data_IF_707483790221
#
_entry.id   IF_707483790221
#
_cell.length_a   1.000
_cell.length_b   1.000
_cell.length_c   1.000
_cell.angle_alpha   90.00
_cell.angle_beta   90.00
_cell.angle_gamma   90.00
#
_symmetry.space_group_name_H-M   'P 1'
#
loop_
_entity.id
_entity.type
_entity.pdbx_description
1 polymer ?
#
# COMPACT_ATOMS: atom_id res chain seq x y z
N UNK A 1 -16.84 6.42 -23.47
CA UNK A 1 -16.29 7.61 -22.26
C UNK A 1 -15.54 6.90 -21.34
N UNK A 2 -14.39 7.03 -21.28
CA UNK A 2 -13.34 6.44 -20.36
C UNK A 2 -13.31 7.04 -19.19
N UNK A 3 -14.20 6.36 -18.63
CA UNK A 3 -14.58 6.87 -16.67
C UNK A 3 -12.89 6.87 -16.03
N UNK A 4 -12.62 8.11 -15.33
CA UNK A 4 -12.03 9.18 -14.92
C UNK A 4 -11.58 8.16 -13.48
N UNK A 5 -11.49 7.12 -13.49
CA UNK A 5 -11.00 6.66 -11.91
C UNK A 5 -10.01 7.66 -11.25
N UNK A 6 -10.05 7.60 -10.31
CA UNK A 6 -9.12 8.62 -8.95
C UNK A 6 -8.03 7.78 -8.45
N UNK A 7 -8.81 6.80 -8.19
CA UNK A 7 -7.58 5.31 -7.21
C UNK A 7 -7.95 4.02 -7.83
N UNK A 8 -6.76 3.93 -7.88
CA UNK A 8 -6.84 2.31 -8.59
C UNK A 8 -5.92 1.36 -7.90
N UNK A 9 -7.13 0.54 -6.64
CA UNK A 9 -6.04 -0.66 -5.93
C UNK A 9 -6.03 -2.16 -6.79
N UNK A 10 -5.27 -2.26 -7.14
CA UNK A 10 -4.73 -3.92 -8.06
C UNK A 10 -4.50 -5.04 -6.92
N UNK A 11 -4.29 -6.18 -7.04
CA UNK A 11 -3.80 -6.73 -6.54
C UNK A 11 -3.06 -7.60 -7.52
N UNK A 12 -1.62 -8.37 -7.35
CA UNK A 12 -1.07 -9.28 -7.61
C UNK A 12 -0.01 -9.74 -7.28
N UNK A 13 0.82 -10.95 -7.62
CA UNK A 13 1.77 -11.46 -7.52
C UNK A 13 3.42 -10.71 -7.29
N UNK A 14 3.83 -11.09 -6.10
CA UNK A 14 5.14 -10.27 -6.23
C UNK A 14 6.05 -10.98 -6.95
N UNK A 15 6.02 -11.97 -7.41
CA UNK A 15 6.53 -12.71 -8.82
C UNK A 15 6.58 -12.11 -10.31
N UNK A 16 5.28 -11.22 -10.08
CA UNK A 16 4.99 -10.89 -11.66
C UNK A 16 5.63 -9.03 -11.55
N UNK A 17 6.67 -9.03 -10.88
CA UNK A 17 7.56 -7.36 -10.23
C UNK A 17 8.55 -7.64 -11.31
N UNK A 18 8.71 -5.85 -12.05
CA UNK A 18 9.34 -6.23 -13.35
C UNK A 18 9.26 -7.25 -14.47
N UNK A 19 8.45 -8.22 -14.78
CA UNK A 19 8.07 -8.98 -15.77
C UNK A 19 6.81 -8.13 -16.17
N UNK A 20 5.67 -8.52 -15.22
CA UNK A 20 4.59 -7.63 -16.45
C UNK A 20 4.33 -6.42 -15.83
N UNK A 21 4.27 -6.40 -14.70
CA UNK A 21 4.49 -4.75 -13.65
C UNK A 21 5.18 -4.15 -13.48
N UNK A 22 5.35 -2.89 -14.25
CA UNK A 22 6.47 -1.86 -13.68
C UNK A 22 6.34 -1.11 -13.01
N UNK A 23 6.31 -0.77 -11.79
CA UNK A 23 5.65 0.60 -10.89
C UNK A 23 6.69 0.96 -11.01
N UNK A 24 6.47 2.41 -10.88
CA UNK A 24 7.62 3.61 -10.67
C UNK A 24 8.16 3.74 -9.19
N UNK A 25 7.76 3.64 -7.93
CA UNK A 25 7.87 2.89 -6.77
C UNK A 25 7.48 1.82 -6.16
N UNK A 26 8.30 1.39 -5.52
CA UNK A 26 7.86 -0.11 -4.68
C UNK A 26 7.85 0.23 -2.95
N UNK A 27 7.33 -0.40 -2.23
CA UNK A 27 7.36 0.02 -0.89
C UNK A 27 7.59 -1.26 -0.16
N UNK A 28 8.58 -1.28 0.36
CA UNK A 28 8.82 -2.38 1.77
C UNK A 28 8.37 -1.88 2.87
N UNK A 29 8.49 -3.12 3.76
CA UNK A 29 8.13 -3.14 5.15
C UNK A 29 9.28 -3.12 5.95
N UNK A 30 9.47 -2.16 6.99
CA UNK A 30 10.41 -1.88 8.15
C UNK A 30 10.25 -1.66 9.30
N UNK A 31 10.71 -2.36 9.96
CA UNK A 31 10.87 -1.93 12.00
C UNK A 31 11.56 -0.18 11.95
N UNK A 32 10.97 0.26 13.47
CA UNK A 32 11.71 1.31 13.67
C UNK A 32 13.20 1.18 13.92
N UNK A 33 14.35 0.27 14.00
CA UNK A 33 15.35 0.55 13.78
C UNK A 33 16.02 -0.07 12.39
N UNK A 34 15.18 -0.36 11.65
CA UNK A 34 15.70 -0.64 9.61
C UNK A 34 16.15 -1.82 9.76
N UNK A 35 15.56 -2.86 10.79
CA UNK A 35 16.47 -4.08 10.46
C UNK A 35 15.85 -5.41 9.86
N UNK A 36 15.12 -4.83 8.75
CA UNK A 36 13.58 -5.69 7.84
C UNK A 36 14.19 -5.63 6.55
N UNK A 37 15.21 -4.59 6.09
CA UNK A 37 15.37 -4.31 4.94
C UNK A 37 16.45 -6.26 4.89
N UNK A 38 16.72 -6.06 3.14
CA UNK A 38 17.46 -7.50 2.94
C UNK A 38 18.94 -7.69 3.47
N UNK A 39 19.21 -8.57 3.99
CA UNK A 39 20.63 -9.09 4.86
C UNK A 39 21.33 -8.82 3.32
N UNK A 40 21.88 -7.74 3.83
CA UNK A 40 23.51 -7.07 2.61
C UNK A 40 24.68 -7.80 3.53
N UNK A 41 25.81 -8.46 3.17
CA UNK A 41 26.70 -8.72 3.43
C UNK A 41 27.75 -7.72 4.52
N UNK A 42 27.39 -7.18 5.48
CA UNK A 42 28.73 -6.00 5.90
C UNK A 42 29.95 -6.19 5.32
N UNK A 43 30.11 -4.90 4.35
CA UNK A 43 31.13 -5.14 3.54
C UNK A 43 32.19 -4.28 4.24
N UNK A 44 32.95 -5.09 4.81
CA UNK A 44 33.74 -4.58 6.11
C UNK A 44 35.31 -4.39 4.95
N UNK A 45 34.90 -4.16 3.60
CA UNK A 45 36.26 -4.12 2.88
C UNK A 45 36.39 -2.34 2.21
N UNK A 46 34.87 -2.19 2.37
CA UNK A 46 34.29 -0.39 2.20
C UNK A 46 34.63 -0.14 3.31
N UNK A 47 35.23 1.77 2.91
CA UNK A 47 35.70 2.42 3.58
C UNK A 47 35.38 3.01 5.17
N UNK A 48 33.80 2.28 5.30
CA UNK A 48 33.20 1.81 7.06
C UNK A 48 33.82 0.89 7.79
N UNK A 49 34.89 1.53 8.65
CA UNK A 49 35.43 0.70 9.47
C UNK A 49 34.35 0.53 10.51
N UNK A 50 34.64 -0.71 11.30
CA UNK A 50 34.07 -1.57 12.27
C UNK A 50 33.29 -0.57 13.61
N UNK A 51 34.42 0.24 13.77
CA UNK A 51 34.04 1.25 15.32
C UNK A 51 33.14 2.94 14.01
N UNK A 52 33.10 3.22 13.09
CA UNK A 52 32.38 3.95 12.16
C UNK A 52 30.69 2.74 12.28
N UNK A 53 30.33 1.47 12.15
CA UNK A 53 28.88 1.04 11.97
C UNK A 53 28.88 0.77 13.82
N UNK A 54 29.55 1.24 14.68
CA UNK A 54 29.09 1.00 16.03
C UNK A 54 28.86 2.37 16.52
N UNK A 55 29.40 3.22 16.08
CA UNK A 55 28.68 4.51 15.98
C UNK A 55 27.71 5.25 15.35
N UNK A 56 27.78 4.50 14.32
CA UNK A 56 26.33 4.59 13.44
C UNK A 56 24.91 4.16 14.67
N UNK A 57 25.24 3.07 14.88
CA UNK A 57 24.11 2.38 15.74
C UNK A 57 23.99 2.87 16.99
N UNK A 58 25.43 3.38 17.74
CA UNK A 58 25.22 4.04 18.84
C UNK A 58 23.86 5.14 18.71
N UNK A 59 24.17 5.97 17.71
CA UNK A 59 23.38 7.15 17.73
C UNK A 59 22.29 6.74 16.84
N UNK A 60 21.91 5.53 16.25
CA UNK A 60 20.69 5.79 16.10
C UNK A 60 19.66 5.87 16.94
N UNK A 61 18.42 6.49 16.03
CA UNK A 61 17.34 7.07 16.79
C UNK A 61 16.40 6.20 16.13
N UNK A 62 15.26 5.52 16.82
CA UNK A 62 14.31 4.56 16.16
C UNK A 62 13.58 5.21 15.19
N UNK A 63 13.04 5.35 14.09
CA UNK A 63 12.30 6.02 13.57
C UNK A 63 10.04 5.78 14.01
N UNK A 64 9.79 7.08 13.56
CA UNK A 64 8.77 7.23 14.36
C UNK A 64 7.80 6.28 13.38
N UNK A 65 6.91 5.23 13.76
CA UNK A 65 5.87 4.55 13.61
C UNK A 65 5.21 5.13 12.75
N UNK A 66 4.36 4.82 11.58
CA UNK A 66 4.15 5.53 10.52
C UNK A 66 4.53 6.15 9.59
N UNK A 67 5.84 6.35 9.64
CA UNK A 67 6.58 7.40 8.96
C UNK A 67 6.75 6.47 7.33
N UNK A 68 7.77 6.91 6.94
CA UNK A 68 8.65 6.17 5.69
C UNK A 68 10.16 7.12 5.63
N UNK A 69 10.98 6.47 4.39
CA UNK A 69 11.90 6.57 4.32
C UNK A 69 11.93 6.34 2.10
N UNK A 70 12.97 7.17 1.67
CA UNK A 70 13.36 7.37 0.61
C UNK A 70 14.32 6.86 0.06
N UNK A 71 14.51 5.70 -0.73
CA UNK A 71 15.43 5.08 -0.92
C UNK A 71 15.73 5.08 -2.62
N UNK A 72 16.57 5.37 -3.47
CA UNK A 72 16.97 5.73 -4.57
C UNK A 72 17.86 4.23 -5.44
N UNK A 73 16.91 3.64 -6.27
CA UNK A 73 17.64 2.26 -6.59
C UNK A 73 19.12 2.87 -7.45
N UNK A 74 19.74 1.56 -6.74
CA UNK A 74 21.16 1.77 -6.91
C UNK A 74 21.71 2.18 -8.42
N UNK A 75 21.01 1.21 -9.42
CA UNK A 75 21.26 1.40 -10.73
C UNK A 75 20.05 1.84 -11.58
N UNK A 76 20.51 2.70 -12.81
CA UNK A 76 19.51 3.54 -13.69
C UNK A 76 18.37 2.77 -14.11
N UNK A 77 17.45 3.03 -14.01
CA UNK A 77 16.11 2.51 -14.26
C UNK A 77 15.33 1.68 -12.90
N UNK A 78 16.28 0.94 -11.69
CA UNK A 78 15.35 0.59 -10.72
C UNK A 78 14.26 1.61 -10.45
N UNK A 79 12.84 0.89 -9.69
CA UNK A 79 12.36 2.23 -8.92
C UNK A 79 12.85 2.46 -7.71
N UNK A 80 12.14 3.81 -7.27
CA UNK A 80 11.98 4.43 -5.84
C UNK A 80 11.86 3.39 -5.38
N UNK A 81 12.23 3.33 -3.71
CA UNK A 81 12.19 2.24 -2.88
C UNK A 81 11.72 3.19 -1.47
N UNK A 82 10.22 3.00 -1.42
CA UNK A 82 9.83 3.63 -0.28
C UNK A 82 9.91 2.43 0.88
N UNK A 83 10.23 2.87 2.15
CA UNK A 83 10.63 1.71 3.27
C UNK A 83 9.76 2.35 4.39
N UNK A 84 8.38 1.53 4.34
CA UNK A 84 7.20 2.15 5.29
C UNK A 84 7.47 1.37 6.63
N UNK A 85 8.03 2.40 7.69
CA UNK A 85 8.42 1.95 9.24
C UNK A 85 6.99 1.75 9.84
N UNK A 86 6.66 1.02 9.68
CA UNK A 86 5.09 -0.13 10.40
C UNK A 86 5.48 -0.52 11.06
N UNK A 87 6.61 -1.48 11.55
CA UNK A 87 6.66 -2.55 12.50
C UNK A 87 7.70 -1.53 13.79
N UNK A 88 7.44 -2.50 14.90
CA UNK A 88 8.43 -2.36 16.54
C UNK A 88 8.30 -3.68 16.98
N UNK A 89 9.56 -4.79 16.79
CA UNK A 89 10.05 -5.41 17.08
C UNK A 89 9.81 -5.49 18.76
N UNK A 90 10.21 -4.60 19.28
CA UNK A 90 10.09 -4.61 20.86
C UNK A 90 9.04 -5.14 21.07
N UNK A 91 7.22 -4.27 20.45
CA UNK A 91 6.09 -4.63 20.78
C UNK A 91 5.42 -6.38 20.46
N UNK A 92 4.71 -6.16 21.29
CA UNK A 92 3.34 -7.68 20.22
C UNK A 92 1.99 -7.22 20.36
N UNK A 93 1.28 -6.84 19.58
CA UNK A 93 1.30 -7.32 18.03
C UNK A 93 2.59 -6.23 17.82
N UNK A 94 3.37 -6.16 17.24
CA UNK A 94 4.31 -5.59 16.78
C UNK A 94 4.33 -4.40 15.47
N UNK A 95 3.39 -4.04 15.30
CA UNK A 95 2.16 -3.47 14.28
C UNK A 95 0.77 -3.26 14.45
N UNK A 96 0.00 -2.11 14.24
CA UNK A 96 -1.00 -1.68 14.81
C UNK A 96 -1.81 -0.84 13.20
N UNK A 97 -2.82 -1.09 13.16
CA UNK A 97 -3.78 -0.74 11.27
C UNK A 97 -3.50 0.66 11.58
N UNK A 98 -3.25 1.88 12.52
CA UNK A 98 -2.82 2.77 12.62
C UNK A 98 -1.53 3.12 11.78
N UNK A 99 -0.58 2.37 11.94
CA UNK A 99 0.79 2.72 11.76
C UNK A 99 0.83 2.45 10.20
N UNK A 100 0.36 1.13 9.54
CA UNK A 100 0.40 1.29 7.97
C UNK A 100 -0.69 2.00 7.49
N UNK A 101 -1.69 2.91 7.94
CA UNK A 101 -2.51 3.41 7.38
C UNK A 101 -1.93 4.91 7.11
N UNK A 102 -0.94 5.20 8.52
CA UNK A 102 -0.14 6.51 8.16
C UNK A 102 1.44 6.44 7.73
N UNK A 103 1.60 5.52 7.35
CA UNK A 103 2.57 5.11 6.46
C UNK A 103 1.94 4.91 4.95
N UNK A 104 1.19 4.37 4.56
CA UNK A 104 0.83 3.94 3.43
C UNK A 104 -0.05 5.53 2.62
N UNK A 105 -0.44 6.33 3.36
CA UNK A 105 -1.25 8.01 3.33
C UNK A 105 0.50 8.47 3.11
N UNK A 106 1.32 8.92 3.78
CA UNK A 106 2.50 9.51 3.64
C UNK A 106 3.51 9.32 2.33
N UNK A 107 3.55 8.07 2.23
CA UNK A 107 3.90 7.11 0.35
C UNK A 107 3.09 8.19 -0.32
N UNK A 108 2.05 7.53 -0.42
CA UNK A 108 0.87 8.22 -1.80
C UNK A 108 1.11 9.30 -2.09
N UNK A 109 1.02 10.34 -0.37
CA UNK A 109 0.97 11.73 -0.84
C UNK A 109 2.89 12.07 -1.15
N UNK A 110 3.53 11.73 -0.60
CA UNK A 110 5.24 11.85 -1.49
C UNK A 110 5.01 11.64 -2.86
N UNK A 111 4.65 9.98 -3.26
CA UNK A 111 4.63 10.02 -4.44
C UNK A 111 4.12 10.41 -5.36
N UNK A 112 2.58 11.30 -5.41
CA UNK A 112 2.28 12.57 -5.85
C UNK A 112 2.75 13.45 -6.20
N UNK A 113 3.46 14.06 -5.21
CA UNK A 113 4.55 15.23 -5.45
C UNK A 113 5.46 15.02 -6.14
N UNK A 114 6.34 13.86 -6.22
CA UNK A 114 7.14 13.40 -6.96
C UNK A 114 6.82 12.79 -8.16
N UNK A 115 5.08 13.29 -8.77
CA UNK A 115 4.74 13.28 -9.87
C UNK A 115 4.44 11.58 -10.52
N UNK A 116 5.00 10.65 -9.42
CA UNK A 116 4.64 9.36 -9.29
C UNK A 116 3.07 8.59 -9.48
N UNK A 117 2.34 8.16 -10.36
CA UNK A 117 1.27 7.78 -10.44
C UNK A 117 0.94 6.85 -10.51
N UNK A 118 1.97 5.41 -10.26
CA UNK A 118 2.06 3.79 -10.18
C UNK A 118 2.62 3.27 -9.02
N UNK A 119 2.63 2.86 -7.79
CA UNK A 119 3.08 2.55 -6.48
C UNK A 119 2.93 0.85 -6.32
N UNK A 120 3.71 -0.28 -6.07
CA UNK A 120 3.54 -1.31 -5.93
C UNK A 120 3.54 -0.96 -4.16
N UNK A 121 3.31 -2.34 -3.17
CA UNK A 121 3.52 -2.39 -2.13
C UNK A 121 3.42 -3.49 -1.41
N UNK A 122 4.20 -4.37 -0.37
CA UNK A 122 4.09 -5.69 -0.39
C UNK A 122 2.37 -5.51 0.86
N UNK A 123 2.47 -6.68 1.47
CA UNK A 123 1.39 -6.74 2.33
C UNK A 123 1.91 -6.34 4.07
N UNK A 124 1.84 -4.44 3.91
CA UNK A 124 2.21 -4.10 4.97
C UNK A 124 1.84 -4.64 6.65
N UNK A 125 3.01 -4.45 7.90
CA UNK A 125 2.20 -4.71 8.85
C UNK A 125 2.16 -6.17 9.19
N UNK A 126 2.14 -7.08 8.04
CA UNK A 126 2.35 -8.82 8.27
C UNK A 126 3.78 -9.22 8.35
N UNK A 127 3.89 -9.71 9.67
CA UNK A 127 5.72 -10.01 9.59
C UNK A 127 5.45 -11.78 10.40
N UNK A 128 5.58 -12.74 9.75
CA UNK A 128 5.75 -14.08 10.86
C UNK A 128 5.14 -14.09 11.77
N UNK A 129 3.81 -13.58 11.99
CA UNK A 129 2.52 -13.65 12.71
C UNK A 129 2.90 -12.90 14.02
N UNK A 130 3.50 -12.12 13.57
CA UNK A 130 4.02 -10.90 14.72
C UNK A 130 3.62 -9.52 14.40
N UNK A 131 2.56 -9.70 13.30
CA UNK A 131 2.02 -8.46 12.97
C UNK A 131 0.20 -8.62 12.93
N UNK A 132 -0.11 -7.71 11.49
CA UNK A 132 -1.56 -7.92 11.68
C UNK A 132 -2.06 -8.83 11.02
N UNK A 133 -2.92 -9.82 11.70
CA UNK A 133 -3.96 -10.74 10.73
C UNK A 133 -4.14 -9.96 9.56
N UNK A 134 -4.87 -10.86 8.62
CA UNK A 134 -4.96 -10.33 7.39
C UNK A 134 -5.97 -9.41 6.79
N UNK A 135 -7.08 -9.88 7.49
CA UNK A 135 -8.63 -8.37 7.65
C UNK A 135 -8.08 -7.32 8.31
N UNK A 136 -7.34 -7.20 9.23
CA UNK A 136 -6.99 -6.21 10.13
C UNK A 136 -5.65 -4.93 9.17
N UNK A 137 -5.06 -5.68 8.50
CA UNK A 137 -4.12 -5.42 6.88
C UNK A 137 -4.92 -4.91 6.34
N UNK A 138 -6.05 -5.52 5.42
CA UNK A 138 -6.96 -5.36 4.77
C UNK A 138 -8.05 -4.36 5.09
N UNK A 139 -8.39 -3.89 6.28
CA UNK A 139 -9.21 -2.86 6.87
C UNK A 139 -8.12 -1.83 6.58
N UNK A 140 -6.73 -1.78 7.10
CA UNK A 140 -5.73 -0.52 7.11
C UNK A 140 -5.53 0.14 5.91
N UNK A 141 -5.61 -1.08 4.70
CA UNK A 141 -5.18 -0.87 3.04
C UNK A 141 -6.81 0.08 2.92
N UNK A 142 -8.12 -0.54 3.02
CA UNK A 142 -9.08 -0.01 2.94
C UNK A 142 -9.36 1.73 3.28
N UNK A 143 -9.54 1.88 4.66
CA UNK A 143 -9.18 3.23 5.42
C UNK A 143 -8.02 3.93 5.01
N UNK A 144 -7.06 3.28 4.24
CA UNK A 144 -6.10 4.27 3.63
C UNK A 144 -6.68 4.63 2.08
N UNK A 145 -7.47 3.92 1.65
CA UNK A 145 -7.49 4.34 -0.24
C UNK A 145 -8.58 5.47 0.36
N UNK A 146 -9.94 5.25 1.08
CA UNK A 146 -11.18 6.41 1.60
C UNK A 146 -10.38 7.48 2.05
N UNK A 147 -9.52 7.45 2.80
CA UNK A 147 -8.64 8.80 3.11
C UNK A 147 -7.80 9.21 2.17
N UNK A 148 -7.54 8.58 1.36
CA UNK A 148 -6.79 9.48 0.38
C UNK A 148 -7.90 9.93 -1.23
N UNK A 149 -8.72 8.95 -1.31
CA UNK A 149 -9.64 9.17 -2.08
C UNK A 149 -10.21 10.78 -2.07
N UNK A 150 -10.65 11.90 -1.36
CA UNK A 150 -10.72 13.29 -1.46
C UNK A 150 -9.61 14.08 -1.68
N UNK A 151 -8.21 13.72 -1.49
CA UNK A 151 -6.86 14.29 -1.83
C UNK A 151 -6.34 14.15 -3.07
N UNK A 152 -6.45 13.23 -4.05
CA UNK A 152 -5.96 12.81 -5.16
C UNK A 152 -5.98 13.95 -5.95
N UNK A 153 -5.96 14.77 -6.51
CA UNK A 153 -5.57 15.34 -7.66
C UNK A 153 -5.47 14.96 -9.08
N UNK A 154 -4.83 13.68 -9.04
CA UNK A 154 -4.72 12.98 -10.62
C UNK A 154 -4.50 11.25 -10.10
N UNK A 155 -4.97 10.51 -11.00
CA UNK A 155 -5.19 9.42 -11.01
C UNK A 155 -4.10 8.50 -10.56
N UNK A 156 -4.80 7.55 -9.42
CA UNK A 156 -3.24 6.80 -8.75
C UNK A 156 -3.42 5.56 -8.59
N UNK A 157 -2.46 4.89 -9.18
CA UNK A 157 -2.81 3.23 -8.79
C UNK A 157 -1.21 3.17 -7.93
N UNK A 158 -2.47 1.77 -7.13
CA UNK A 158 -1.83 1.29 -5.63
C UNK A 158 -1.89 -0.44 -6.14
N UNK A 159 -0.87 -0.69 -6.01
CA UNK A 159 -0.81 -2.59 -6.08
C UNK A 159 -0.56 -3.22 -4.39
N UNK A 160 -0.99 -4.56 -4.90
CA UNK A 160 -0.81 -5.31 -3.17
C UNK A 160 0.18 -6.09 -3.93
N UNK A 161 1.01 -6.25 -3.63
CA UNK A 161 2.02 -7.49 -3.95
C UNK A 161 2.08 -8.79 -3.09
N UNK A 162 1.09 -9.51 -3.63
CA UNK A 162 0.57 -11.44 -2.66
C UNK A 162 1.43 -11.93 -3.02
N UNK A 163 1.83 -13.38 -1.99
CA UNK A 163 3.09 -14.29 -2.28
C UNK A 163 2.68 -15.36 -3.29
N UNK A 164 1.31 -15.81 -3.32
CA UNK A 164 0.59 -16.98 -3.91
C UNK A 164 -0.45 -16.25 -4.10
N UNK A 165 -2.03 -17.37 -5.06
CA UNK A 165 -2.03 -16.85 -5.67
C UNK A 165 -3.57 -17.12 -4.56
N UNK A 166 -3.74 -18.07 -3.51
CA UNK A 166 -4.53 -18.11 -2.75
C UNK A 166 -5.07 -17.04 -1.68
N UNK A 167 -3.55 -16.30 -1.34
CA UNK A 167 -3.85 -15.16 -0.53
C UNK A 167 -4.28 -13.83 -1.75
N UNK A 168 -4.29 -14.14 -3.17
CA UNK A 168 -4.90 -12.98 -4.04
C UNK A 168 -6.41 -13.12 -4.05
N UNK A 169 -6.79 -14.57 -3.68
CA UNK A 169 -8.30 -14.79 -3.87
C UNK A 169 -8.34 -14.56 -2.29
N UNK A 170 -8.47 -15.04 -1.51
CA UNK A 170 -8.69 -14.45 -0.01
C UNK A 170 -8.56 -12.86 0.16
N UNK A 171 -8.03 -12.61 -0.06
CA UNK A 171 -7.88 -10.93 -0.12
C UNK A 171 -8.59 -10.19 -1.14
N UNK A 172 -8.58 -10.84 -2.16
CA UNK A 172 -9.96 -10.24 -2.56
C UNK A 172 -11.50 -10.53 -2.65
N UNK A 173 -11.92 -11.68 -1.84
CA UNK A 173 -12.75 -11.88 -0.84
C UNK A 173 -13.41 -11.09 0.00
N UNK A 174 -11.95 -10.83 1.03
CA UNK A 174 -12.07 -10.09 2.16
C UNK A 174 -12.55 -8.70 1.81
N UNK A 175 -11.89 -8.01 0.38
CA UNK A 175 -12.16 -6.62 -0.08
C UNK A 175 -13.49 -6.60 -0.39
N UNK A 176 -14.18 -7.15 -1.15
CA UNK A 176 -15.22 -7.51 -1.40
C UNK A 176 -16.49 -7.62 -0.71
N UNK A 177 -16.19 -8.40 0.24
CA UNK A 177 -16.81 -8.49 1.29
C UNK A 177 -17.26 -7.42 2.57
N UNK A 178 -15.92 -6.42 2.84
CA UNK A 178 -15.90 -5.54 3.09
C UNK A 178 -16.41 -4.20 2.80
N UNK A 179 -16.38 -4.29 1.30
CA UNK A 179 -16.99 -3.11 0.57
C UNK A 179 -18.52 -3.22 0.94
N UNK A 180 -18.94 -4.18 0.46
CA UNK A 180 -20.74 -4.90 0.42
C UNK A 180 -20.96 -4.45 1.98
N UNK A 181 -20.23 -4.71 2.70
CA UNK A 181 -20.78 -4.26 4.63
C UNK A 181 -20.87 -2.88 4.28
N UNK A 182 -19.88 -1.80 4.25
CA UNK A 182 -19.64 -0.60 3.85
C UNK A 182 -20.47 -0.18 3.13
N UNK A 183 -21.59 -0.72 2.17
CA UNK A 183 -22.56 0.23 1.06
C UNK A 183 -23.67 0.56 1.56
N UNK A 184 -24.60 1.82 1.26
CA UNK A 184 -25.18 2.33 1.94
C UNK A 184 -26.18 2.12 1.45
N UNK A 185 -26.47 0.20 1.34
CA UNK A 185 -27.68 -0.23 0.47
C UNK A 185 -27.98 -0.02 -0.88
N UNK A 186 -27.37 0.77 -1.22
CA UNK A 186 -27.25 1.11 -3.11
C UNK A 186 -26.17 0.09 -3.84
N UNK A 187 -26.93 -1.17 -4.07
CA UNK A 187 -25.81 -1.52 -5.14
C UNK A 187 -26.63 -1.42 -6.57
N UNK A 188 -25.99 -1.01 -7.41
CA UNK A 188 -26.64 -0.43 -8.85
C UNK A 188 -25.61 -1.66 -9.92
N UNK A 189 -26.12 -1.89 -10.85
CA UNK A 189 -25.06 -2.62 -12.08
C UNK A 189 -25.39 -1.32 -12.94
N UNK A 190 -24.31 -0.66 -13.41
CA UNK A 190 -24.16 -0.08 -14.40
C UNK A 190 -24.51 -0.67 -15.93
N UNK A 191 -24.57 0.20 -16.61
CA UNK A 191 -24.57 -0.45 -18.19
C UNK A 191 -23.01 -0.99 -18.26
N UNK A 192 -22.74 -2.17 -18.59
CA UNK A 192 -21.40 -2.39 -18.96
C UNK A 192 -20.86 -3.69 -18.03
N UNK A 193 -22.15 -4.71 -17.47
CA UNK A 193 -21.87 -5.50 -16.56
C UNK A 193 -20.88 -5.55 -15.60
N UNK A 194 -20.42 -4.48 -14.90
CA UNK A 194 -19.86 -4.41 -13.64
C UNK A 194 -20.57 -4.36 -12.34
N UNK A 195 -20.55 -4.92 -11.05
CA UNK A 195 -21.31 -3.80 -9.75
C UNK A 195 -20.45 -2.77 -9.72
N UNK A 196 -21.60 -2.29 -8.96
CA UNK A 196 -21.00 -0.35 -8.70
C UNK A 196 -21.30 -1.01 -7.57
N UNK A 197 -20.21 -0.45 -6.54
CA UNK A 197 -21.07 0.00 -4.96
C UNK A 197 -20.72 1.22 -4.55
N UNK A 198 -22.01 2.14 -4.06
CA UNK A 198 -21.80 3.14 -3.34
C UNK A 198 -21.29 3.07 -1.91
N UNK A 199 -20.51 4.02 -1.31
CA UNK A 199 -19.93 4.47 -0.30
C UNK A 199 -20.13 5.88 0.26
N UNK A 200 -20.89 6.10 1.10
CA UNK A 200 -20.88 7.57 1.78
C UNK A 200 -20.22 7.67 2.99
N UNK A 201 -19.10 8.58 2.97
CA UNK A 201 -18.03 9.37 3.66
C UNK A 201 -18.42 10.60 4.17
N UNK A 202 -19.52 10.35 5.15
CA UNK A 202 -19.80 11.98 5.46
C UNK A 202 -20.57 12.21 4.34
N UNK A 203 -20.27 13.86 3.70
CA UNK A 203 -20.43 14.57 2.91
C UNK A 203 -20.32 13.44 1.18
N UNK A 204 -19.10 13.33 1.40
CA UNK A 204 -18.78 12.63 -0.12
C UNK A 204 -19.34 11.16 -0.25
N UNK A 205 -19.63 10.81 -1.69
CA UNK A 205 -19.57 9.33 -2.42
C UNK A 205 -18.60 9.20 -3.28
N UNK A 206 -18.32 7.99 -2.99
CA UNK A 206 -17.77 7.14 -4.46
C UNK A 206 -18.16 5.65 -4.75
N UNK A 207 -18.04 6.03 -5.78
CA UNK A 207 -17.91 4.59 -6.43
C UNK A 207 -17.37 3.98 -6.25
N UNK A 208 -17.37 2.83 -6.03
CA UNK A 208 -16.49 1.44 -6.21
C UNK A 208 -16.58 0.38 -7.22
N UNK A 209 -15.78 0.42 -8.46
CA UNK A 209 -16.34 -0.91 -9.01
C UNK A 209 -14.78 -1.99 -9.10
N UNK A 210 -15.49 -2.92 -9.01
CA UNK A 210 -14.74 -4.26 -9.07
C UNK A 210 -14.36 -4.18 -10.81
N UNK A 211 -13.02 -4.51 -10.86
CA UNK A 211 -12.78 -5.14 -12.10
C UNK A 211 -13.43 -6.36 -12.81
N UNK A 212 -14.48 -6.33 -13.33
CA UNK A 212 -14.96 -7.39 -14.24
C UNK A 212 -14.07 -8.91 -14.77
N UNK A 213 -14.11 -9.88 -14.65
CA UNK A 213 -13.37 -11.20 -15.00
C UNK A 213 -11.86 -11.35 -14.12
N UNK A 214 -11.53 -10.16 -13.42
CA UNK A 214 -10.24 -10.07 -12.71
C UNK A 214 -10.45 -10.71 -10.92
N UNK A 215 -9.66 -11.38 -10.68
CA UNK A 215 -9.77 -11.91 -8.96
C UNK A 215 -9.26 -10.65 -8.33
N UNK A 216 -9.06 -9.35 -9.00
CA UNK A 216 -7.85 -8.08 -8.86
C UNK A 216 -8.92 -6.95 -8.10
N UNK A 217 -8.08 -6.24 -7.54
CA UNK A 217 -9.27 -5.23 -5.97
C UNK A 217 -9.52 -4.52 -7.19
N UNK A 218 -10.27 -3.26 -7.06
CA UNK A 218 -11.53 -2.45 -7.33
C UNK A 218 -10.54 -0.91 -7.83
N UNK A 219 -11.70 -0.13 -8.27
CA UNK A 219 -11.27 1.15 -8.75
C UNK A 219 -12.38 2.14 -7.77
N UNK A 220 -11.91 3.41 -7.86
CA UNK A 220 -12.44 4.30 -6.63
C UNK A 220 -13.05 5.49 -8.01
N UNK A 221 -14.12 6.19 -8.37
CA UNK A 221 -14.29 7.16 -8.60
C UNK A 221 -15.03 7.94 -7.59
N UNK A 222 -14.70 9.18 -8.05
CA UNK A 222 -15.31 10.30 -7.04
C UNK A 222 -16.47 10.54 -7.83
N UNK A 223 -18.45 10.59 -6.93
CA UNK A 223 -19.03 11.35 -7.25
C UNK A 223 -19.28 12.16 -7.29
N UNK A 224 -19.52 13.62 -8.22
CA UNK A 224 -20.03 14.83 -8.36
C UNK A 224 -21.23 14.93 -7.61
N UNK A 225 -21.46 15.35 -6.38
CA UNK A 225 -22.66 15.56 -5.80
C UNK A 225 -23.35 16.60 -6.89
N UNK A 226 -24.09 15.87 -7.65
CA UNK A 226 -24.91 16.77 -8.73
C UNK A 226 -25.95 17.94 -8.09
N UNK A 227 -25.94 19.18 -8.31
CA UNK A 227 -26.97 20.43 -8.11
C UNK A 227 -28.20 19.69 -8.33
#
# INVERSE_FOLDING_TARGET
MTHRWLFRFDLDLRSSLGRRTRPEAVVAQEDRNLIMGPQTILDLDAADDLDAAYLAVRDHRPLPLGGFLVRRGREPGQPLTYQAVVHDFELDPSCRPGDVRRSLCGVVRDAQKRGLGFVATEALGRWHGRGLSLEEMIEAFHDTILELSPQLEAPFRLMLMLDDLDEVEQVSHLLRSRLLRRASRSFRTVDGDAAVVEVRDGVAKYHFRFVPGTLSGYMVTRVRSGS
#
